data_IF_949080241366
#
_entry.id   IF_949080241366
#
_cell.length_a   1.000
_cell.length_b   1.000
_cell.length_c   1.000
_cell.angle_alpha   90.00
_cell.angle_beta   90.00
_cell.angle_gamma   90.00
#
_symmetry.space_group_name_H-M   'P 1'
#
loop_
_entity.id
_entity.type
_entity.pdbx_description
1 polymer ?
#
# COMPACT_ATOMS: atom_id res chain seq x y z
N UNK A 1 -2.25 0.30 -17.87
CA UNK A 1 -2.60 1.71 -17.04
C UNK A 1 -2.80 1.23 -15.79
N UNK A 2 -3.44 0.28 -15.23
CA UNK A 2 -3.27 0.48 -14.03
C UNK A 2 -2.30 0.52 -12.80
N UNK A 3 -0.99 -0.42 -13.19
CA UNK A 3 0.21 -0.44 -12.64
C UNK A 3 1.19 0.79 -12.77
N UNK A 4 1.01 1.46 -14.20
CA UNK A 4 1.09 3.08 -14.22
C UNK A 4 0.58 3.83 -13.43
N UNK A 5 -0.44 3.91 -12.88
CA UNK A 5 -1.37 4.54 -11.46
C UNK A 5 -0.79 4.01 -10.80
N UNK A 6 -0.73 2.98 -9.87
CA UNK A 6 -0.14 2.78 -8.71
C UNK A 6 1.64 3.21 -8.57
N UNK A 7 2.23 2.99 -9.88
CA UNK A 7 3.44 3.36 -9.99
C UNK A 7 3.21 4.99 -9.75
N UNK A 8 2.72 5.52 -10.28
CA UNK A 8 2.19 7.42 -9.86
C UNK A 8 2.11 7.54 -8.69
N UNK A 9 1.25 7.16 -8.32
CA UNK A 9 0.71 7.32 -6.75
C UNK A 9 1.91 6.83 -6.04
N UNK A 10 2.12 5.91 -5.88
CA UNK A 10 3.95 5.61 -5.05
C UNK A 10 4.82 6.95 -5.13
N UNK A 11 5.24 6.91 -6.57
CA UNK A 11 6.14 7.97 -6.59
C UNK A 11 5.65 9.74 -6.07
N UNK A 12 4.30 9.89 -6.07
CA UNK A 12 3.77 11.56 -5.58
C UNK A 12 3.99 11.38 -3.83
N UNK A 13 3.69 9.80 -3.32
CA UNK A 13 3.73 9.86 -2.31
C UNK A 13 4.88 9.50 -0.99
N UNK A 14 6.03 9.45 -2.08
CA UNK A 14 7.45 9.24 -1.62
C UNK A 14 8.55 10.18 -2.06
N UNK A 15 7.90 10.97 -2.76
CA UNK A 15 8.80 12.09 -3.12
C UNK A 15 9.23 13.50 -2.20
N UNK A 16 8.60 13.51 -1.61
CA UNK A 16 8.63 14.47 -0.04
C UNK A 16 9.76 13.68 1.04
N UNK A 17 9.96 12.52 0.92
CA UNK A 17 11.11 11.72 1.75
C UNK A 17 12.65 11.93 1.40
N UNK A 18 12.91 12.07 0.19
CA UNK A 18 13.75 12.58 -0.16
C UNK A 18 13.60 14.39 -0.28
N UNK A 19 12.85 15.00 -0.38
CA UNK A 19 12.76 16.04 -1.08
C UNK A 19 13.27 16.91 0.17
N UNK A 20 12.61 16.31 1.46
CA UNK A 20 13.10 17.36 2.69
C UNK A 20 14.33 16.80 2.65
N UNK A 21 14.95 15.89 2.96
CA UNK A 21 16.45 15.89 3.69
C UNK A 21 17.35 16.71 2.57
N UNK A 22 16.88 17.64 1.30
CA UNK A 22 17.30 18.41 0.49
C UNK A 22 17.27 20.23 0.76
N UNK A 23 15.64 19.71 0.98
CA UNK A 23 15.31 20.64 1.61
C UNK A 23 15.82 21.82 3.31
N UNK A 24 16.15 20.46 3.96
CA UNK A 24 16.98 20.80 4.80
C UNK A 24 18.14 20.84 5.10
N UNK A 25 19.16 20.40 4.28
CA UNK A 25 20.61 20.30 4.41
C UNK A 25 21.11 21.26 4.89
N UNK A 26 22.34 21.62 5.12
CA UNK A 26 23.31 22.71 5.17
C UNK A 26 24.19 22.33 3.94
N UNK A 27 24.25 23.88 3.12
CA UNK A 27 25.57 24.12 2.98
C UNK A 27 26.28 25.32 2.09
N UNK A 28 27.29 25.42 1.92
CA UNK A 28 27.56 26.61 1.83
C UNK A 28 27.80 27.51 0.37
N UNK A 29 27.57 29.23 1.12
CA UNK A 29 27.05 29.96 -0.19
C UNK A 29 28.50 30.86 0.02
N UNK A 30 29.06 31.31 -0.91
CA UNK A 30 30.33 32.16 -0.89
C UNK A 30 29.48 33.65 -1.43
N UNK A 31 28.96 34.51 -0.57
CA UNK A 31 29.04 35.71 -0.74
C UNK A 31 29.53 36.64 -1.84
N UNK A 32 29.00 37.81 -2.45
CA UNK A 32 29.89 38.77 -3.46
C UNK A 32 31.51 39.24 -2.89
N UNK A 33 31.32 39.88 -1.04
CA UNK A 33 32.54 39.72 -0.38
C UNK A 33 33.51 38.89 -0.34
N UNK A 34 33.36 37.53 -0.96
CA UNK A 34 34.35 36.66 -0.57
C UNK A 34 33.86 35.77 0.90
N UNK A 35 32.90 35.99 1.68
CA UNK A 35 32.75 35.26 3.13
C UNK A 35 31.68 34.18 2.43
N UNK A 36 32.31 32.92 3.24
CA UNK A 36 31.30 31.53 3.16
C UNK A 36 30.64 31.56 4.07
N UNK A 37 28.88 31.52 4.20
CA UNK A 37 28.47 31.56 5.43
C UNK A 37 28.06 29.77 4.68
N UNK A 38 27.24 29.58 5.89
CA UNK A 38 26.13 28.22 5.83
C UNK A 38 25.25 28.17 6.20
N UNK A 39 24.27 27.98 5.61
CA UNK A 39 22.28 28.04 5.02
C UNK A 39 22.28 27.17 4.61
N UNK A 40 20.92 26.75 4.55
CA UNK A 40 19.91 25.91 4.38
C UNK A 40 18.85 26.74 3.74
N UNK A 41 17.75 25.96 2.60
CA UNK A 41 16.71 26.62 2.51
C UNK A 41 15.67 26.63 3.43
N UNK A 42 15.20 25.59 4.67
CA UNK A 42 14.30 26.17 5.48
C UNK A 42 14.92 25.34 6.48
N UNK A 43 14.38 26.65 8.08
CA UNK A 43 14.83 26.04 8.80
C UNK A 43 13.35 25.45 9.94
N UNK A 44 13.70 23.89 9.41
CA UNK A 44 12.69 23.25 10.15
C UNK A 44 13.15 22.21 10.75
N UNK A 45 12.57 22.19 12.10
CA UNK A 45 13.15 21.15 13.22
C UNK A 45 12.77 19.32 13.23
N UNK A 46 13.40 18.86 13.60
CA UNK A 46 12.84 17.37 12.90
C UNK A 46 11.16 16.84 13.82
N UNK A 47 10.39 17.56 14.18
CA UNK A 47 9.24 17.54 14.67
C UNK A 47 8.46 18.28 13.07
N UNK A 48 8.89 19.44 12.92
CA UNK A 48 8.01 19.37 11.61
C UNK A 48 8.62 19.38 10.37
N UNK A 49 9.46 18.65 10.51
CA UNK A 49 9.27 17.53 9.57
C UNK A 49 8.68 15.82 9.32
N UNK A 50 8.75 15.69 10.71
CA UNK A 50 7.49 14.70 11.32
C UNK A 50 6.57 14.69 10.68
N UNK A 51 5.85 16.03 11.22
CA UNK A 51 4.35 16.45 10.80
C UNK A 51 4.19 16.55 9.62
N UNK A 52 5.22 17.28 8.46
CA UNK A 52 4.71 17.00 6.93
C UNK A 52 5.20 15.91 6.52
N UNK A 53 5.86 14.89 6.80
CA UNK A 53 5.88 13.51 6.22
C UNK A 53 4.61 12.63 6.77
N UNK A 54 4.00 12.97 8.14
CA UNK A 54 3.02 12.62 8.47
C UNK A 54 1.57 13.01 7.83
N UNK A 55 1.71 14.36 7.76
CA UNK A 55 0.29 15.19 7.03
C UNK A 55 -0.68 14.31 5.99
N UNK A 56 0.05 13.82 5.11
CA UNK A 56 -0.53 13.12 3.70
C UNK A 56 -1.06 11.99 4.77
N UNK A 57 -1.08 11.68 5.38
CA UNK A 57 -1.92 9.99 5.88
C UNK A 57 -3.23 10.72 6.54
N UNK A 58 -3.24 12.43 7.01
CA UNK A 58 -4.32 12.16 8.06
C UNK A 58 -5.54 12.84 6.78
N UNK A 59 -5.42 13.34 5.31
CA UNK A 59 -6.22 12.93 4.37
C UNK A 59 -6.64 11.85 3.81
N UNK A 60 -5.61 10.83 3.31
CA UNK A 60 -5.88 9.66 3.04
C UNK A 60 -6.82 8.74 3.81
N UNK A 61 -6.77 8.88 5.41
CA UNK A 61 -7.67 7.65 6.40
C UNK A 61 -9.11 8.01 5.65
N UNK A 62 -9.36 9.47 5.82
CA UNK A 62 -10.45 9.85 5.88
C UNK A 62 -11.64 10.06 4.37
N UNK A 63 -10.73 9.26 3.28
CA UNK A 63 -11.30 9.11 1.82
C UNK A 63 -11.32 7.81 1.66
N UNK A 64 -10.88 6.56 2.65
CA UNK A 64 -11.07 5.23 2.26
C UNK A 64 -12.14 4.71 1.95
N UNK A 65 -13.04 5.28 3.08
CA UNK A 65 -14.50 4.94 2.79
C UNK A 65 -15.25 5.52 1.60
N UNK A 66 -15.40 6.79 1.68
CA UNK A 66 -15.75 7.37 0.88
C UNK A 66 -15.11 7.37 -0.89
N UNK A 67 -14.10 6.72 -0.94
CA UNK A 67 -13.65 6.66 -2.62
C UNK A 67 -14.00 5.24 -2.76
N UNK A 68 -14.78 4.45 -2.13
CA UNK A 68 -15.44 2.91 -2.78
C UNK A 68 -17.03 3.49 -3.11
N UNK A 69 -17.42 4.23 -2.22
CA UNK A 69 -18.73 5.00 -2.68
C UNK A 69 -18.72 5.37 -3.96
N UNK A 70 -17.65 6.55 -4.13
CA UNK A 70 -17.56 7.40 -4.88
C UNK A 70 -17.38 6.85 -6.43
N UNK A 71 -16.99 5.36 -6.30
CA UNK A 71 -16.20 4.35 -7.29
C UNK A 71 -17.50 3.70 -7.61
N UNK A 72 -18.47 3.52 -6.71
CA UNK A 72 -20.06 2.67 -7.30
C UNK A 72 -20.58 3.51 -7.98
N UNK A 73 -20.94 5.13 -7.33
CA UNK A 73 -21.65 6.31 -8.28
C UNK A 73 -21.18 7.01 -9.35
N UNK A 74 -19.96 7.33 -9.21
CA UNK A 74 -19.09 8.13 -10.49
C UNK A 74 -18.64 7.12 -11.52
N UNK A 75 -18.49 5.81 -11.44
CA UNK A 75 -17.40 4.89 -12.20
C UNK A 75 -15.81 4.72 -11.41
N UNK A 76 -15.24 3.85 -11.44
CA UNK A 76 -14.29 3.48 -11.08
C UNK A 76 -12.98 4.60 -11.80
N UNK A 77 -13.29 4.54 -12.87
CA UNK A 77 -12.50 5.53 -14.44
C UNK A 77 -12.34 6.81 -13.58
N UNK A 78 -13.47 7.69 -13.82
CA UNK A 78 -13.46 9.18 -13.17
C UNK A 78 -12.82 9.33 -11.86
N UNK A 79 -13.30 8.71 -10.86
CA UNK A 79 -12.79 8.70 -9.47
C UNK A 79 -11.38 8.41 -9.58
N UNK A 80 -10.80 7.92 -10.24
CA UNK A 80 -9.08 7.27 -10.34
C UNK A 80 -8.42 8.53 -10.77
N UNK A 81 -9.31 8.83 -11.89
CA UNK A 81 -8.22 9.84 -12.76
C UNK A 81 -8.25 11.20 -12.09
N UNK A 82 -9.40 11.41 -11.12
CA UNK A 82 -9.49 12.90 -10.43
C UNK A 82 -9.08 12.91 -9.37
N UNK A 83 -8.71 11.49 -8.48
CA UNK A 83 -7.91 11.31 -7.82
C UNK A 83 -6.37 12.06 -8.01
N UNK A 84 -6.02 10.71 -8.96
CA UNK A 84 -4.82 10.85 -9.00
C UNK A 84 -3.90 12.54 -9.67
N UNK A 85 -5.16 13.02 -10.56
CA UNK A 85 -4.86 14.32 -11.22
C UNK A 85 -4.89 15.37 -10.20
N UNK A 86 -5.68 15.49 -9.21
CA UNK A 86 -5.70 16.27 -8.65
C UNK A 86 -4.56 16.16 -7.44
N UNK A 87 -3.99 14.81 -7.09
CA UNK A 87 -2.61 14.67 -6.23
C UNK A 87 -1.62 15.53 -7.44
N UNK A 88 -1.32 15.15 -8.56
CA UNK A 88 -0.35 15.62 -9.21
C UNK A 88 -0.08 16.96 -9.22
N UNK A 89 -1.65 17.32 -9.59
CA UNK A 89 -1.95 19.32 -9.48
C UNK A 89 -1.01 19.75 -8.01
N UNK A 90 -1.44 18.96 -6.79
CA UNK A 90 -1.15 19.58 -5.58
C UNK A 90 0.74 19.17 -5.64
N UNK A 91 0.66 18.03 -6.25
CA UNK A 91 2.47 17.95 -6.48
C UNK A 91 3.30 18.78 -6.60
N UNK A 92 2.97 19.58 -8.16
CA UNK A 92 3.34 20.49 -8.88
C UNK A 92 3.12 21.76 -7.67
N UNK A 93 2.15 21.89 -7.33
CA UNK A 93 2.16 23.16 -5.88
C UNK A 93 2.66 23.45 -5.33
N UNK A 94 3.63 21.98 -4.76
CA UNK A 94 4.47 21.79 -3.34
C UNK A 94 5.20 22.74 -3.44
N UNK A 95 6.22 22.67 -4.22
CA UNK A 95 7.22 24.12 -3.97
C UNK A 95 6.80 25.49 -3.46
N UNK A 96 5.90 25.49 -4.48
CA UNK A 96 5.30 27.10 -4.21
C UNK A 96 4.91 27.46 -2.48
N UNK A 97 4.08 26.09 -2.17
CA UNK A 97 3.51 26.49 -1.39
C UNK A 97 4.62 26.27 0.33
N UNK A 98 5.61 25.50 -0.25
CA UNK A 98 6.98 25.35 0.91
C UNK A 98 7.45 26.71 0.88
N UNK A 99 7.79 27.97 -0.03
CA UNK A 99 7.99 28.78 0.20
C UNK A 99 7.38 29.93 0.57
N UNK A 100 5.94 29.88 1.09
CA UNK A 100 5.12 30.79 1.37
C UNK A 100 5.04 29.99 2.86
N UNK A 101 4.56 29.28 2.93
CA UNK A 101 4.76 28.79 4.56
C UNK A 101 4.51 27.23 4.66
N UNK A 102 4.70 27.13 5.90
CA UNK A 102 5.00 25.46 6.55
C UNK A 102 3.79 24.73 6.65
N UNK A 103 2.97 25.30 7.18
CA UNK A 103 1.72 25.30 7.24
C UNK A 103 0.30 25.08 5.60
N UNK A 104 1.02 26.14 4.94
CA UNK A 104 0.07 25.67 3.58
C UNK A 104 0.87 24.43 2.93
N UNK A 105 2.25 23.98 3.23
CA UNK A 105 2.66 23.16 2.57
C UNK A 105 1.83 21.40 2.99
N UNK A 106 2.01 21.53 4.49
CA UNK A 106 1.03 21.24 5.02
C UNK A 106 -0.51 20.66 4.95
N UNK A 107 -1.28 22.30 4.83
CA UNK A 107 -2.55 21.59 3.75
C UNK A 107 -2.65 20.74 2.54
N UNK A 108 -1.50 21.51 2.02
CA UNK A 108 -1.54 20.41 0.14
C UNK A 108 -1.09 19.30 0.57
N UNK A 109 -0.07 18.83 1.56
CA UNK A 109 0.51 17.46 1.60
C UNK A 109 -1.55 16.50 2.04
N UNK A 110 -1.86 17.69 3.04
CA UNK A 110 -3.22 16.79 3.51
C UNK A 110 -4.20 16.86 2.52
N UNK A 111 -4.50 17.62 1.15
CA UNK A 111 -5.30 17.75 0.45
C UNK A 111 -4.60 16.35 -0.97
N UNK A 112 -3.39 16.40 -1.01
CA UNK A 112 -2.92 15.00 -1.78
C UNK A 112 -3.52 13.81 -1.29
N UNK A 113 -3.16 13.61 0.34
CA UNK A 113 -3.85 12.57 0.88
C UNK A 113 -5.21 12.50 0.74
N UNK A 114 -6.13 13.49 0.50
CA UNK A 114 -7.75 12.99 0.59
C UNK A 114 -7.92 12.74 -1.07
N UNK A 115 -7.11 13.48 -1.87
CA UNK A 115 -7.31 12.83 -3.71
C UNK A 115 -6.57 11.35 -4.00
N UNK A 116 -5.72 11.02 -3.14
CA UNK A 116 -5.24 9.46 -3.29
C UNK A 116 -6.02 8.82 -2.61
N UNK A 117 -6.47 9.36 -1.61
CA UNK A 117 -7.01 8.00 -0.54
C UNK A 117 -8.21 7.07 -1.30
N UNK A 118 -9.10 8.11 -2.31
CA UNK A 118 -10.10 7.37 -2.97
C UNK A 118 -9.69 6.46 -3.97
N UNK A 119 -8.43 6.16 -4.55
CA UNK A 119 -7.44 5.59 -5.99
C UNK A 119 -7.72 4.12 -5.26
N UNK A 120 -7.36 3.39 -3.89
CA UNK A 120 -7.50 1.82 -4.01
C UNK A 120 -8.64 1.68 -4.22
N UNK A 121 -9.48 2.20 -3.34
CA UNK A 121 -11.27 1.46 -3.01
C UNK A 121 -11.77 1.95 -4.55
N UNK A 122 -11.81 2.85 -5.26
CA UNK A 122 -12.44 2.85 -6.65
C UNK A 122 -11.16 1.97 -7.80
N UNK A 123 -10.30 1.57 -7.50
CA UNK A 123 -9.93 0.69 -8.45
C UNK A 123 -10.53 -0.92 -8.59
N UNK A 124 -11.13 -1.47 -6.79
CA UNK A 124 -12.02 -2.17 -6.95
C UNK A 124 -13.05 -2.31 -7.79
N UNK A 125 -13.73 -1.37 -8.21
CA UNK A 125 -14.65 -1.14 -9.28
C UNK A 125 -14.28 -1.58 -10.63
N UNK A 126 -12.94 -0.87 -11.28
CA UNK A 126 -12.62 -1.54 -12.59
C UNK A 126 -11.96 -2.82 -12.28
N UNK A 127 -11.44 -3.24 -11.17
CA UNK A 127 -11.36 -4.71 -11.45
C UNK A 127 -12.69 -5.72 -11.32
N UNK A 128 -13.78 -5.29 -10.72
CA UNK A 128 -15.29 -5.92 -10.44
C UNK A 128 -15.61 -5.73 -12.61
N UNK A 129 -15.50 -4.89 -12.95
CA UNK A 129 -16.03 -4.68 -14.63
C UNK A 129 -14.82 -5.57 -15.83
N UNK A 130 -13.48 -5.49 -15.26
CA UNK A 130 -12.98 -5.58 -16.52
C UNK A 130 -12.52 -7.67 -15.98
N UNK A 131 -11.89 -7.53 -14.62
CA UNK A 131 -11.08 -8.85 -14.33
C UNK A 131 -11.70 -10.26 -14.43
N UNK A 132 -11.57 -11.18 -15.52
CA UNK A 132 -12.30 -12.25 -15.46
C UNK A 132 -11.77 -13.28 -14.37
N UNK A 133 -12.68 -13.90 -13.72
CA UNK A 133 -12.68 -14.45 -12.25
C UNK A 133 -10.99 -15.39 -11.80
N UNK A 134 -10.82 -16.02 -13.07
CA UNK A 134 -9.48 -17.06 -13.19
C UNK A 134 -8.48 -16.12 -13.33
N UNK A 135 -8.70 -15.18 -14.10
CA UNK A 135 -6.93 -14.29 -14.00
C UNK A 135 -7.16 -12.70 -12.98
N UNK A 136 -8.33 -12.97 -12.36
CA UNK A 136 -8.34 -11.72 -11.33
C UNK A 136 -6.95 -11.08 -10.47
N UNK A 137 -6.64 -12.61 -9.62
CA UNK A 137 -5.69 -12.47 -8.77
C UNK A 137 -3.82 -11.72 -9.42
N UNK A 138 -4.14 -12.27 -10.70
CA UNK A 138 -2.82 -12.20 -11.30
C UNK A 138 -2.52 -10.64 -12.37
N UNK A 139 -3.81 -10.41 -12.42
CA UNK A 139 -4.13 -8.93 -13.28
C UNK A 139 -3.64 -8.08 -11.91
N UNK A 140 -4.71 -7.81 -10.71
CA UNK A 140 -4.12 -7.39 -9.59
C UNK A 140 -3.39 -7.13 -8.88
N UNK A 141 -2.63 -8.52 -9.19
CA UNK A 141 -1.04 -8.28 -8.47
C UNK A 141 -0.04 -7.42 -9.62
N UNK A 142 -0.21 -7.97 -10.76
CA UNK A 142 0.77 -7.14 -11.35
C UNK A 142 0.70 -5.30 -11.35
N UNK A 143 -0.29 -5.32 -11.12
CA UNK A 143 -1.08 -3.96 -11.40
C UNK A 143 -0.80 -3.20 -9.69
N UNK A 144 -0.34 -3.93 -8.82
CA UNK A 144 -0.12 -3.17 -7.58
C UNK A 144 1.24 -3.77 -7.26
N UNK A 145 1.99 -4.53 -7.96
CA UNK A 145 3.50 -4.35 -8.13
C UNK A 145 3.64 -3.29 -8.69
N UNK A 146 2.99 -1.85 -9.40
CA UNK A 146 3.44 -0.80 -9.71
C UNK A 146 3.79 0.48 -8.45
N UNK A 147 3.12 -0.38 -7.03
CA UNK A 147 3.47 0.57 -6.25
C UNK A 147 5.16 0.62 -6.15
N UNK A 148 5.78 -0.75 -5.64
CA UNK A 148 7.15 -1.11 -5.43
C UNK A 148 8.12 -0.77 -6.51
N UNK A 149 8.04 -0.32 -7.63
CA UNK A 149 8.52 -0.32 -9.15
C UNK A 149 8.62 1.28 -8.69
N UNK A 150 7.55 1.64 -8.37
CA UNK A 150 7.38 2.99 -8.06
C UNK A 150 8.11 3.43 -6.85
N UNK A 151 8.59 2.74 -6.04
CA UNK A 151 9.09 3.81 -4.89
C UNK A 151 10.39 3.30 -5.28
N UNK A 152 11.05 2.02 -5.94
CA UNK A 152 12.38 1.91 -6.74
C UNK A 152 12.94 2.44 -7.03
N UNK A 153 12.15 3.10 -7.94
CA UNK A 153 12.23 4.47 -8.86
C UNK A 153 12.39 5.66 -8.34
N UNK A 154 11.65 5.87 -7.91
CA UNK A 154 11.30 7.02 -7.19
C UNK A 154 12.32 7.45 -6.80
N UNK A 155 12.96 6.69 -5.68
CA UNK A 155 13.70 7.15 -4.25
C UNK A 155 15.26 7.86 -4.80
N UNK A 156 15.71 6.53 -5.98
CA UNK A 156 16.88 7.34 -6.94
C UNK A 156 17.13 8.51 -7.82
N UNK A 157 15.83 8.29 -8.69
CA UNK A 157 15.47 9.19 -9.20
C UNK A 157 15.42 10.58 -8.54
N UNK A 158 14.70 11.02 -7.37
CA UNK A 158 14.34 11.51 -6.81
C UNK A 158 15.85 12.58 -5.94
N UNK A 159 16.67 11.49 -5.56
CA UNK A 159 18.02 12.02 -5.27
C UNK A 159 19.15 12.48 -6.16
N UNK A 160 18.63 12.08 -7.67
CA UNK A 160 19.67 12.56 -8.75
C UNK A 160 18.95 14.01 -9.24
N UNK A 161 17.33 14.26 -9.61
CA UNK A 161 16.78 15.23 -9.59
C UNK A 161 17.24 16.52 -8.65
N UNK A 162 17.46 16.45 -7.50
CA UNK A 162 17.58 16.92 -6.58
C UNK A 162 19.08 17.70 -6.63
N UNK A 163 19.93 16.77 -6.95
CA UNK A 163 21.45 16.90 -6.68
C UNK A 163 21.45 18.12 -8.03
N UNK A 164 21.32 17.54 -8.80
CA UNK A 164 21.37 18.46 -10.44
C UNK A 164 20.71 19.63 -10.72
N UNK A 165 19.22 19.38 -10.22
CA UNK A 165 18.20 20.44 -10.73
C UNK A 165 17.64 21.19 -9.71
N UNK A 166 17.66 21.05 -8.34
CA UNK A 166 17.52 21.42 -7.03
C UNK A 166 16.38 20.31 -6.76
N UNK A 167 15.88 20.52 -5.47
CA UNK A 167 15.20 19.48 -4.73
C UNK A 167 13.21 20.12 -4.92
N UNK A 168 12.77 21.15 -5.72
CA UNK A 168 11.82 21.36 -6.38
C UNK A 168 11.26 20.69 -7.79
N UNK A 169 12.33 20.16 -8.40
CA UNK A 169 12.29 19.28 -9.56
C UNK A 169 11.74 17.84 -9.31
N UNK A 170 11.76 17.39 -8.40
CA UNK A 170 11.37 16.16 -8.08
C UNK A 170 9.88 16.21 -7.90
N UNK A 171 9.13 17.35 -7.18
CA UNK A 171 7.79 17.60 -7.66
C UNK A 171 7.39 18.02 -8.74
N UNK A 172 7.65 19.05 -9.62
CA UNK A 172 7.55 19.52 -11.19
C UNK A 172 7.62 18.11 -11.81
N UNK A 173 8.70 17.28 -11.66
CA UNK A 173 8.95 15.68 -12.85
C UNK A 173 7.68 14.78 -12.61
N UNK A 174 7.36 14.59 -10.80
CA UNK A 174 6.54 13.29 -10.79
C UNK A 174 5.32 14.13 -10.83
N UNK A 175 4.80 15.16 -10.59
CA UNK A 175 3.57 15.51 -10.73
C UNK A 175 3.39 15.82 -12.14
N UNK A 176 4.10 16.01 -12.59
CA UNK A 176 4.27 16.26 -14.71
C UNK A 176 3.63 15.02 -15.55
N UNK A 177 4.20 13.73 -14.67
CA UNK A 177 4.15 12.74 -15.12
C UNK A 177 2.76 12.33 -15.12
N UNK A 178 2.60 12.46 -13.66
CA UNK A 178 1.23 11.86 -12.88
C UNK A 178 0.26 12.43 -14.01
N UNK A 179 -0.13 14.20 -14.55
CA UNK A 179 -0.89 14.69 -15.35
C UNK A 179 -1.16 14.25 -16.53
N UNK A 180 0.51 13.89 -17.15
CA UNK A 180 0.06 13.28 -18.10
C UNK A 180 -0.97 11.89 -18.58
N UNK A 181 -0.40 11.17 -17.63
CA UNK A 181 -0.90 9.61 -17.35
C UNK A 181 -2.14 9.86 -17.26
N UNK A 182 -2.41 10.91 -16.79
CA UNK A 182 -3.98 11.11 -16.21
C UNK A 182 -4.74 11.48 -17.53
N UNK A 183 -4.14 12.29 -18.42
CA UNK A 183 -4.97 12.23 -19.92
C UNK A 183 -4.89 11.39 -20.51
N UNK A 184 -3.57 10.32 -20.73
CA UNK A 184 -3.91 9.22 -21.50
C UNK A 184 -4.77 8.21 -20.59
N UNK A 185 -5.03 8.35 -19.09
CA UNK A 185 -6.04 7.37 -18.54
C UNK A 185 -7.28 7.73 -19.37
N UNK A 186 -8.05 8.78 -19.04
CA UNK A 186 -9.26 9.13 -19.70
C UNK A 186 -9.72 9.03 -20.93
N UNK A 187 -8.05 9.32 -21.82
CA UNK A 187 -8.46 8.83 -23.28
C UNK A 187 -8.46 7.48 -23.93
N UNK A 188 -7.93 6.79 -23.13
CA UNK A 188 -7.91 4.96 -23.40
C UNK A 188 -8.80 4.71 -22.48
N UNK A 189 -9.00 4.45 -21.34
CA UNK A 189 -10.08 3.33 -20.49
C UNK A 189 -10.91 3.59 -20.43
N UNK A 190 -11.82 2.31 -20.48
CA UNK A 190 -13.40 2.98 -20.60
C UNK A 190 -14.02 2.25 -18.65
N UNK A 191 -14.97 2.62 -17.98
CA UNK A 191 -15.35 1.84 -17.04
C UNK A 191 -16.09 0.56 -16.93
N UNK A 192 -16.77 -0.38 -18.31
CA UNK A 192 -17.11 -1.13 -18.78
C UNK A 192 -16.31 -1.71 -19.97
N UNK A 193 -15.98 -2.79 -19.85
CA UNK A 193 -15.64 -3.42 -21.13
C UNK A 193 -16.88 -3.75 -22.48
N UNK A 194 -18.21 -3.19 -21.96
CA UNK A 194 -19.32 -2.92 -23.04
C UNK A 194 -19.15 -1.90 -23.58
N UNK A 195 -18.12 -0.71 -23.29
CA UNK A 195 -18.33 0.66 -23.36
C UNK A 195 -16.84 0.66 -24.36
N UNK A 196 -16.23 -0.09 -24.44
CA UNK A 196 -14.89 -0.14 -25.13
C UNK A 196 -15.53 -0.53 -26.75
N UNK A 197 -15.02 1.08 -27.64
CA UNK A 197 -15.44 0.50 -28.88
C UNK A 197 -14.30 -0.33 -29.64
N UNK A 198 -13.37 -0.92 -29.28
CA UNK A 198 -11.60 -1.43 -29.23
C UNK A 198 -11.90 -2.69 -29.34
N UNK A 199 -12.37 -3.19 -28.12
CA UNK A 199 -12.54 -4.54 -27.64
C UNK A 199 -13.45 -5.89 -28.87
N UNK A 200 -12.22 -6.59 -28.77
CA UNK A 200 -13.45 -7.85 -29.70
C UNK A 200 -14.40 -8.46 -29.55
N UNK A 201 -14.56 -8.92 -30.20
CA UNK A 201 -16.09 -9.16 -29.48
C UNK A 201 -15.96 -11.19 -29.22
N UNK A 202 -15.05 -11.39 -29.31
CA UNK A 202 -14.20 -12.74 -28.47
C UNK A 202 -14.05 -12.42 -27.03
N UNK A 203 -13.27 -11.35 -26.74
CA UNK A 203 -13.11 -11.03 -25.63
C UNK A 203 -13.75 -10.18 -24.80
N UNK A 204 -14.51 -9.00 -25.41
CA UNK A 204 -16.11 -9.48 -24.40
C UNK A 204 -16.76 -10.45 -24.18
N UNK A 205 -17.11 -11.08 -24.94
CA UNK A 205 -17.85 -12.37 -24.46
C UNK A 205 -16.83 -13.34 -23.54
N UNK A 206 -16.01 -13.06 -23.29
CA UNK A 206 -14.95 -14.02 -22.64
C UNK A 206 -15.02 -13.39 -21.36
N UNK A 207 -14.97 -12.20 -21.50
CA UNK A 207 -14.97 -11.31 -20.20
C UNK A 207 -16.61 -11.27 -19.21
N UNK A 208 -17.55 -11.08 -20.57
CA UNK A 208 -19.11 -11.03 -19.72
C UNK A 208 -19.45 -12.49 -19.03
N UNK A 209 -18.87 -13.72 -19.94
CA UNK A 209 -19.34 -14.87 -19.68
C UNK A 209 -18.37 -15.32 -18.01
N UNK A 210 -16.91 -14.93 -18.20
CA UNK A 210 -16.70 -15.04 -17.12
C UNK A 210 -17.15 -14.49 -15.86
N UNK A 211 -18.10 -13.08 -15.88
CA UNK A 211 -18.66 -12.57 -15.11
C UNK A 211 -19.93 -12.66 -14.90
N UNK A 212 -20.72 -13.75 -15.64
CA UNK A 212 -21.63 -13.99 -14.97
C UNK A 212 -22.39 -15.17 -14.48
N UNK A 213 -23.11 -15.20 -13.19
CA UNK A 213 -22.69 -16.17 -12.15
C UNK A 213 -22.16 -15.12 -10.73
N UNK A 214 -21.27 -13.96 -10.46
CA UNK A 214 -21.10 -13.23 -9.79
C UNK A 214 -22.25 -12.05 -9.31
N UNK A 215 -23.36 -12.64 -9.44
CA UNK A 215 -23.67 -11.49 -8.36
C UNK A 215 -23.47 -11.59 -7.37
N UNK A 216 -22.99 -10.73 -6.30
CA UNK A 216 -22.60 -10.69 -5.17
C UNK A 216 -24.05 -10.34 -4.85
N UNK A 217 -24.44 -11.50 -3.49
CA UNK A 217 -26.18 -11.81 -2.85
C UNK A 217 -26.27 -9.95 -2.22
N UNK A 218 -26.53 -9.23 -2.82
CA UNK A 218 -26.50 -7.84 -2.55
C UNK A 218 -27.32 -7.58 -1.21
N UNK A 219 -28.30 -8.53 -1.38
CA UNK A 219 -29.34 -8.54 -0.10
C UNK A 219 -28.78 -9.25 1.24
N UNK A 220 -27.62 -9.75 1.64
CA UNK A 220 -26.61 -9.98 2.91
C UNK A 220 -26.58 -8.69 3.59
N UNK A 221 -27.36 -8.46 4.61
CA UNK A 221 -26.65 -7.88 5.80
C UNK A 221 -25.45 -8.08 6.56
N UNK A 222 -24.47 -6.75 6.18
CA UNK A 222 -23.36 -7.02 6.17
C UNK A 222 -23.25 -7.37 8.23
N UNK A 223 -22.74 -8.57 8.40
CA UNK A 223 -22.05 -8.69 9.96
C UNK A 223 -21.81 -7.54 10.52
N UNK A 224 -21.57 -6.33 10.33
CA UNK A 224 -20.06 -5.26 11.01
C UNK A 224 -19.93 -6.10 12.47
N UNK A 225 -20.94 -6.06 13.73
CA UNK A 225 -20.71 -6.37 14.99
C UNK A 225 -19.83 -7.91 15.13
N UNK A 226 -20.59 -8.50 14.50
CA UNK A 226 -19.54 -10.40 14.38
C UNK A 226 -18.17 -10.00 13.58
N UNK A 227 -18.06 -9.14 12.29
CA UNK A 227 -16.65 -8.95 12.21
C UNK A 227 -15.84 -8.11 13.08
N UNK A 228 -16.68 -6.96 13.73
CA UNK A 228 -15.56 -6.29 14.53
C UNK A 228 -15.36 -6.72 16.11
N UNK A 229 -16.19 -8.01 16.27
CA UNK A 229 -15.76 -8.60 18.09
C UNK A 229 -15.13 -10.31 18.07
N UNK A 230 -14.77 -10.48 16.77
CA UNK A 230 -14.08 -11.52 16.27
C UNK A 230 -12.30 -11.50 16.62
N UNK A 231 -12.03 -12.52 16.60
CA UNK A 231 -10.41 -12.27 17.41
C UNK A 231 -9.71 -12.40 15.98
N UNK A 232 -9.85 -13.69 15.03
CA UNK A 232 -9.20 -13.68 14.11
C UNK A 232 -9.15 -12.53 13.16
N UNK A 233 -10.00 -11.40 13.44
CA UNK A 233 -9.52 -10.52 11.92
C UNK A 233 -9.19 -9.23 12.16
N UNK A 234 -9.27 -9.32 14.50
CA UNK A 234 -8.22 -8.39 14.79
C UNK A 234 -7.05 -8.92 15.04
N UNK A 235 -6.56 -10.50 14.67
CA UNK A 235 -5.34 -10.69 14.59
C UNK A 235 -4.95 -10.05 13.54
N UNK A 236 -5.51 -10.38 11.86
CA UNK A 236 -5.08 -9.66 10.52
C UNK A 236 -5.05 -8.23 10.73
N UNK A 237 -5.59 -7.37 11.78
CA UNK A 237 -5.69 -6.21 11.47
C UNK A 237 -4.21 -5.55 12.15
N UNK A 238 -4.00 -6.48 13.92
CA UNK A 238 -2.72 -5.71 13.76
C UNK A 238 -1.87 -6.60 13.23
N UNK A 239 -1.75 -7.40 12.47
CA UNK A 239 -0.33 -7.67 12.05
C UNK A 239 -0.08 -7.10 10.79
N UNK A 240 -1.19 -6.63 9.90
CA UNK A 240 -1.40 -5.87 8.47
C UNK A 240 -0.82 -4.01 9.59
N UNK A 241 -0.85 -3.94 10.78
CA UNK A 241 -0.89 -2.34 11.19
C UNK A 241 1.00 -2.90 11.67
N UNK A 242 1.16 -3.67 11.95
CA UNK A 242 2.66 -4.10 12.54
C UNK A 242 3.64 -4.00 11.02
N UNK A 243 3.43 -4.16 10.42
CA UNK A 243 3.99 -4.43 8.71
C UNK A 243 3.81 -3.02 8.26
N UNK A 244 3.00 -2.21 8.50
CA UNK A 244 2.73 -1.40 7.48
C UNK A 244 3.74 0.25 8.32
N UNK A 245 3.46 -0.43 9.85
CA UNK A 245 4.52 0.30 10.79
C UNK A 245 6.04 0.84 10.13
N UNK A 246 6.72 -1.19 10.03
CA UNK A 246 7.92 -0.37 9.54
C UNK A 246 7.66 -0.51 8.20
N UNK A 247 7.10 -0.65 7.35
CA UNK A 247 6.68 -0.41 5.76
C UNK A 247 7.16 1.36 5.88
N UNK A 248 6.20 2.05 6.58
CA UNK A 248 6.09 3.91 6.51
C UNK A 248 6.88 4.65 7.42
N UNK A 249 7.35 3.58 8.59
CA UNK A 249 8.70 4.45 9.17
C UNK A 249 9.97 4.16 8.22
N UNK A 250 10.43 3.07 7.65
CA UNK A 250 11.40 2.93 6.47
C UNK A 250 10.97 4.21 5.38
N UNK A 251 9.88 4.34 4.54
CA UNK A 251 9.60 4.68 3.54
C UNK A 251 9.69 6.12 3.71
N UNK A 252 9.29 6.66 4.93
CA UNK A 252 9.75 8.05 5.36
C UNK A 252 10.78 8.57 5.90
N UNK A 253 11.73 7.72 6.56
CA UNK A 253 13.02 8.15 7.34
C UNK A 253 13.91 7.67 6.48
N UNK A 254 14.20 6.22 5.55
CA UNK A 254 15.17 5.96 5.30
C UNK A 254 16.44 6.74 4.74
N UNK A 255 15.95 7.57 3.86
CA UNK A 255 16.40 8.47 2.80
C UNK A 255 17.63 9.44 4.17
N UNK A 256 16.47 9.88 4.99
CA UNK A 256 17.19 10.37 6.18
C UNK A 256 18.19 10.03 7.11
N UNK A 257 17.91 8.60 7.56
CA UNK A 257 18.96 7.77 8.28
C UNK A 257 20.50 7.49 7.47
N UNK A 258 20.01 7.24 5.88
CA UNK A 258 21.10 7.17 5.21
C UNK A 258 22.10 7.83 5.41
N UNK A 259 21.44 9.20 4.45
CA UNK A 259 22.27 10.67 4.94
C UNK A 259 23.31 10.95 6.07
N UNK A 260 22.53 11.12 7.22
CA UNK A 260 22.65 11.68 8.06
C UNK A 260 23.80 10.86 9.40
N UNK A 261 23.05 9.53 9.30
CA UNK A 261 23.63 8.64 10.78
C UNK A 261 24.71 7.79 10.38
N UNK A 262 24.45 7.47 8.91
CA UNK A 262 25.34 6.32 7.65
C UNK A 262 26.45 7.35 7.05
N UNK A 263 26.30 8.22 6.50
CA UNK A 263 27.04 9.43 6.27
C UNK A 263 26.64 9.35 4.73
N UNK A 264 26.18 8.82 3.80
CA UNK A 264 25.82 8.88 2.10
C UNK A 264 25.79 10.23 1.99
N UNK A 265 26.34 10.58 0.87
CA UNK A 265 25.70 11.64 -0.09
C UNK A 265 24.12 11.53 -0.63
N UNK A 266 23.82 12.65 -0.43
CA UNK A 266 22.09 12.20 -1.02
C UNK A 266 22.13 11.52 -2.48
N UNK A 267 22.69 11.90 -3.04
CA UNK A 267 22.26 10.52 -4.89
C UNK A 267 22.84 9.58 -4.26
N UNK A 268 23.47 8.75 -3.50
CA UNK A 268 23.57 7.66 -2.79
C UNK A 268 22.92 6.61 -1.87
N UNK A 269 22.11 8.23 -1.48
CA UNK A 269 21.17 7.40 -0.06
C UNK A 269 19.75 7.07 -0.65
N UNK A 270 19.93 7.72 -1.89
CA UNK A 270 18.43 7.40 -2.65
C UNK A 270 18.12 5.88 -3.59
N UNK A 271 19.24 5.75 -3.69
CA UNK A 271 20.29 4.21 -4.40
C UNK A 271 19.70 3.03 -3.23
N UNK A 272 20.56 3.54 -2.71
CA UNK A 272 20.63 2.33 -1.25
C UNK A 272 19.28 2.49 -0.63
N UNK A 273 18.43 3.38 -0.19
CA UNK A 273 17.11 3.25 0.53
C UNK A 273 16.47 2.91 -0.61
N UNK A 274 16.68 2.76 -2.19
CA UNK A 274 15.64 1.66 -2.77
C UNK A 274 15.46 0.06 -2.72
N UNK A 275 16.68 -0.65 -2.43
CA UNK A 275 17.40 -1.76 -2.26
C UNK A 275 15.98 -2.30 -1.57
N UNK A 276 15.89 -2.32 -0.23
CA UNK A 276 15.05 -2.92 0.24
C UNK A 276 13.66 -3.18 -0.32
N UNK A 277 12.99 -2.50 -1.11
CA UNK A 277 11.87 -2.36 -1.40
C UNK A 277 11.72 -2.89 -2.38
N UNK A 278 13.28 -2.72 -3.10
CA UNK A 278 13.44 -4.15 -4.35
C UNK A 278 13.45 -5.51 -3.75
N UNK A 279 14.11 -5.54 -2.62
CA UNK A 279 13.82 -6.78 -1.52
C UNK A 279 12.78 -7.57 -1.50
N UNK A 280 11.69 -6.36 -1.11
CA UNK A 280 10.40 -7.02 -0.94
C UNK A 280 9.88 -7.62 -2.17
N UNK A 281 10.21 -6.69 -3.33
CA UNK A 281 8.96 -7.08 -4.72
C UNK A 281 9.62 -8.98 -4.87
N UNK A 282 10.77 -9.29 -4.63
CA UNK A 282 11.47 -10.54 -4.94
C UNK A 282 11.01 -11.37 -4.08
N UNK A 283 10.94 -11.25 -2.57
CA UNK A 283 10.92 -11.84 -1.67
C UNK A 283 9.02 -12.33 -1.49
N UNK A 284 8.25 -11.47 -1.39
CA UNK A 284 6.72 -11.91 -1.49
C UNK A 284 6.25 -12.29 -2.61
N UNK A 285 7.03 -13.02 -4.32
CA UNK A 285 7.08 -13.44 -5.00
C UNK A 285 7.88 -14.97 -4.69
N UNK A 286 8.88 -15.03 -4.11
CA UNK A 286 9.21 -16.24 -3.48
C UNK A 286 8.01 -16.96 -2.40
N UNK A 287 7.49 -16.14 -1.26
CA UNK A 287 6.80 -16.75 -0.49
C UNK A 287 5.56 -17.00 -1.03
N UNK A 288 5.02 -16.54 -1.72
CA UNK A 288 3.92 -16.77 -2.25
C UNK A 288 3.73 -18.25 -2.98
N UNK A 289 4.85 -18.42 -4.05
CA UNK A 289 5.15 -19.66 -4.57
C UNK A 289 5.34 -20.43 -3.50
N UNK A 290 6.36 -20.69 -2.69
CA UNK A 290 6.14 -21.08 -1.54
C UNK A 290 4.95 -22.04 -0.83
N UNK A 291 4.58 -21.04 -0.52
CA UNK A 291 2.76 -21.50 0.15
C UNK A 291 2.01 -21.97 -1.16
N UNK A 292 2.32 -21.65 -1.95
CA UNK A 292 1.37 -22.71 -2.88
C UNK A 292 1.15 -24.19 -3.05
N UNK A 293 2.71 -24.30 -3.19
CA UNK A 293 3.82 -25.60 -3.16
C UNK A 293 3.77 -26.10 -1.84
N UNK A 294 4.02 -25.41 -0.52
CA UNK A 294 3.55 -26.11 0.47
C UNK A 294 1.89 -26.58 1.24
N UNK A 295 1.24 -25.70 0.67
CA UNK A 295 -0.19 -26.22 0.45
C UNK A 295 -0.60 -27.05 -0.39
N UNK A 296 -0.44 -27.18 -1.72
CA UNK A 296 -0.42 -28.47 -2.61
C UNK A 296 -0.10 -29.47 -1.92
N UNK A 297 0.89 -29.64 -1.26
CA UNK A 297 1.68 -30.77 -0.18
C UNK A 297 0.43 -31.31 0.57
N UNK A 298 -0.03 -30.32 0.99
CA UNK A 298 -0.95 -30.90 2.34
C UNK A 298 0.11 -30.62 3.75
N UNK A 299 1.18 -30.54 3.47
CA UNK A 299 2.02 -30.68 4.90
C UNK A 299 1.66 -29.49 6.39
N UNK A 300 1.01 -28.55 6.22
CA UNK A 300 0.12 -27.81 7.08
C UNK A 300 -0.82 -27.46 6.53
N UNK A 301 -1.97 -27.33 7.75
CA UNK A 301 -3.48 -26.87 7.69
C UNK A 301 -3.09 -25.33 6.78
N UNK A 302 -4.09 -24.66 6.39
CA UNK A 302 -3.65 -22.99 6.42
C UNK A 302 -3.42 -22.17 7.22
N UNK A 303 -4.00 -22.72 8.28
CA UNK A 303 -3.56 -21.42 9.54
C UNK A 303 -2.96 -21.50 9.87
N UNK A 304 -1.83 -22.94 10.15
CA UNK A 304 -0.55 -23.18 10.15
C UNK A 304 0.00 -22.43 9.81
N UNK A 305 -0.41 -23.05 8.20
CA UNK A 305 0.50 -22.16 7.33
C UNK A 305 0.97 -20.84 7.37
N UNK A 306 -0.44 -19.67 7.58
CA UNK A 306 -0.59 -18.60 7.72
C UNK A 306 0.62 -18.21 8.99
N UNK A 307 0.43 -19.21 10.23
CA UNK A 307 0.73 -18.41 11.03
C UNK A 307 2.40 -18.38 11.10
N UNK A 308 3.15 -19.36 10.20
CA UNK A 308 4.57 -19.95 10.19
C UNK A 308 4.89 -18.67 8.99
N UNK A 309 4.23 -18.25 8.62
CA UNK A 309 4.91 -17.65 6.95
C UNK A 309 5.47 -16.01 7.59
N UNK A 310 3.99 -15.83 8.62
CA UNK A 310 4.00 -14.32 9.31
C UNK A 310 4.77 -14.18 10.82
N UNK A 311 4.94 -15.67 11.38
CA UNK A 311 5.72 -15.20 12.44
C UNK A 311 7.18 -15.73 11.94
N UNK A 312 7.62 -16.17 11.39
CA UNK A 312 9.22 -16.18 10.59
C UNK A 312 9.43 -14.81 9.95
N UNK A 313 8.58 -14.42 9.08
CA UNK A 313 8.79 -12.78 8.71
C UNK A 313 9.18 -12.29 9.68
N UNK A 314 8.17 -11.73 10.32
CA UNK A 314 8.38 -10.52 11.45
C UNK A 314 9.23 -11.04 12.52
N UNK A 315 9.68 -12.14 12.53
CA UNK A 315 10.63 -12.68 13.73
C UNK A 315 12.33 -12.26 12.81
N UNK A 316 12.36 -12.60 11.79
CA UNK A 316 13.92 -12.18 10.80
C UNK A 316 13.48 -10.32 10.63
N UNK A 317 12.39 -10.08 10.50
CA UNK A 317 12.20 -8.68 10.64
C UNK A 317 12.79 -7.94 11.36
N UNK A 318 12.44 -8.22 13.06
CA UNK A 318 12.67 -7.46 14.18
C UNK A 318 14.17 -8.15 14.40
N UNK A 319 15.08 -9.43 13.84
CA UNK A 319 16.25 -9.90 14.04
C UNK A 319 16.90 -8.69 13.13
N UNK A 320 16.80 -8.98 12.23
CA UNK A 320 17.95 -7.90 11.58
C UNK A 320 17.67 -6.31 11.58
N UNK A 321 16.56 -6.01 11.93
CA UNK A 321 16.29 -4.55 12.63
C UNK A 321 16.97 -4.34 13.58
N UNK A 322 17.13 -5.03 14.63
CA UNK A 322 17.88 -4.84 15.48
C UNK A 322 19.61 -5.06 15.43
N UNK A 323 20.15 -6.21 14.73
CA UNK A 323 21.31 -5.99 14.31
C UNK A 323 22.01 -5.04 13.35
N UNK A 324 21.26 -4.57 12.57
CA UNK A 324 21.52 -3.17 11.89
C UNK A 324 21.75 -2.10 12.82
N UNK A 325 21.29 -2.32 13.68
CA UNK A 325 21.91 -0.97 14.77
C UNK A 325 22.91 -0.96 15.81
N UNK A 326 23.67 -2.67 16.27
CA UNK A 326 24.23 -2.93 16.98
C UNK A 326 25.72 -2.97 16.36
N UNK A 327 25.45 -3.61 15.16
CA UNK A 327 27.04 -3.82 14.23
C UNK A 327 26.64 -2.57 13.28
N UNK A 328 27.48 -1.31 13.54
CA UNK A 328 27.48 -0.15 13.01
C UNK A 328 28.27 -0.20 11.87
N UNK A 329 28.34 -0.77 11.22
CA UNK A 329 28.92 -0.73 9.36
C UNK A 329 28.26 -0.10 8.19
N UNK A 330 28.23 1.02 7.45
CA UNK A 330 27.79 1.12 6.45
C UNK A 330 26.99 -0.17 5.78
N UNK A 331 27.98 -0.95 5.08
CA UNK A 331 27.49 -2.13 4.55
C UNK A 331 26.93 -3.04 5.77
N UNK A 332 27.27 -3.54 6.70
CA UNK A 332 26.22 -4.37 7.52
C UNK A 332 25.28 -4.04 7.79
N UNK A 333 24.84 -2.57 8.45
CA UNK A 333 23.54 -2.20 8.56
C UNK A 333 22.69 -1.55 6.93
N UNK A 334 23.40 -1.33 6.08
CA UNK A 334 22.66 -1.21 5.22
C UNK A 334 22.07 -2.83 4.51
N UNK A 335 23.04 -4.06 4.25
CA UNK A 335 22.67 -5.31 4.72
C UNK A 335 20.92 -6.03 4.95
N UNK A 336 21.72 -5.74 6.51
CA UNK A 336 20.59 -5.82 7.48
C UNK A 336 19.26 -5.61 7.49
N UNK A 337 18.97 -3.59 7.02
CA UNK A 337 18.06 -3.33 6.68
C UNK A 337 17.12 -4.23 5.34
N UNK A 338 18.22 -3.84 4.12
CA UNK A 338 17.29 -4.59 3.16
C UNK A 338 17.01 -6.25 3.60
N UNK A 339 17.36 -6.93 4.64
CA UNK A 339 16.98 -8.07 4.83
C UNK A 339 15.96 -8.00 5.96
N UNK A 340 16.07 -6.82 6.58
CA UNK A 340 14.91 -6.41 7.44
C UNK A 340 13.64 -6.43 6.80
N UNK A 341 13.67 -5.51 6.01
CA UNK A 341 12.08 -4.89 5.24
C UNK A 341 12.08 -6.32 4.63
N UNK A 342 12.91 -6.68 3.38
CA UNK A 342 12.82 -7.97 2.41
C UNK A 342 12.09 -8.90 2.84
N UNK A 343 12.41 -9.43 4.09
CA UNK A 343 11.57 -10.45 5.15
C UNK A 343 9.72 -10.18 5.14
N UNK A 344 9.57 -8.74 5.44
CA UNK A 344 8.13 -8.43 5.19
C UNK A 344 7.64 -8.98 4.00
N UNK A 345 7.93 -9.32 3.19
CA UNK A 345 6.96 -10.14 1.78
C UNK A 345 6.59 -11.60 2.04
N UNK A 346 7.55 -12.29 3.26
CA UNK A 346 6.77 -13.64 4.15
C UNK A 346 5.86 -13.22 4.58
N UNK A 347 5.80 -12.35 6.02
CA UNK A 347 4.29 -11.73 6.64
C UNK A 347 3.44 -11.35 5.53
N UNK A 348 3.60 -10.40 4.89
CA UNK A 348 2.44 -10.36 3.84
C UNK A 348 1.72 -11.44 3.19
N UNK A 349 2.57 -12.44 2.65
CA UNK A 349 2.25 -13.79 2.15
C UNK A 349 1.43 -14.51 3.59
N UNK A 350 1.74 -14.10 4.65
CA UNK A 350 0.82 -14.44 5.34
C UNK A 350 -0.64 -14.17 5.62
N UNK A 351 -0.51 -13.06 5.95
CA UNK A 351 -2.01 -12.35 6.42
C UNK A 351 -2.76 -11.95 4.88
N UNK A 352 -2.21 -11.46 4.01
CA UNK A 352 -3.07 -10.72 3.04
C UNK A 352 -3.69 -11.58 2.58
N UNK A 353 -3.23 -12.63 1.75
CA UNK A 353 -4.59 -13.76 1.74
C UNK A 353 -5.55 -14.20 2.84
N UNK A 354 -5.12 -14.23 4.09
CA UNK A 354 -5.90 -14.90 5.04
C UNK A 354 -6.98 -14.25 4.93
N UNK A 355 -7.54 -12.78 4.62
CA UNK A 355 -8.72 -12.56 4.39
C UNK A 355 -10.03 -13.11 3.89
N UNK A 356 -9.16 -13.61 2.55
CA UNK A 356 -10.52 -14.87 2.03
C UNK A 356 -10.45 -15.98 2.82
N UNK A 357 -9.24 -16.78 3.69
CA UNK A 357 -9.60 -17.86 3.93
C UNK A 357 -10.42 -17.55 5.51
N UNK A 358 -10.66 -16.28 5.79
CA UNK A 358 -12.04 -15.94 6.90
C UNK A 358 -13.66 -15.91 6.59
N UNK A 359 -13.04 -15.10 5.68
CA UNK A 359 -14.41 -14.89 4.92
C UNK A 359 -14.63 -14.42 3.62
N UNK A 360 -14.79 -15.18 2.53
CA UNK A 360 -15.05 -15.09 1.08
C UNK A 360 -16.16 -14.28 0.76
N UNK A 361 -17.11 -13.95 1.48
CA UNK A 361 -18.00 -13.04 1.60
C UNK A 361 -17.78 -11.58 1.47
N UNK A 362 -17.15 -11.54 2.79
CA UNK A 362 -16.85 -9.96 3.41
C UNK A 362 -15.52 -9.68 3.36
N UNK A 363 -14.54 -10.51 2.91
CA UNK A 363 -13.18 -10.22 2.95
C UNK A 363 -12.93 -8.43 2.22
N UNK A 364 -13.37 -7.73 1.65
CA UNK A 364 -13.70 -7.10 1.33
C UNK A 364 -13.92 -5.55 2.48
N UNK A 365 -14.60 -5.97 3.03
CA UNK A 365 -15.18 -5.53 4.01
C UNK A 365 -14.08 -5.19 5.29
N UNK A 366 -13.82 -6.28 5.61
CA UNK A 366 -12.38 -7.23 6.75
C UNK A 366 -10.70 -5.70 5.80
N UNK A 367 -10.85 -6.12 4.63
CA UNK A 367 -9.64 -5.23 3.80
C UNK A 367 -10.00 -3.76 4.51
N UNK A 368 -10.90 -3.38 4.14
CA UNK A 368 -11.59 -2.12 4.61
C UNK A 368 -11.40 -1.26 5.44
N UNK A 369 -11.65 -2.18 6.53
CA UNK A 369 -11.57 -1.98 8.37
C UNK A 369 -9.92 -1.88 8.79
N UNK A 370 -8.95 -3.02 8.40
CA UNK A 370 -7.56 -3.23 8.20
C UNK A 370 -6.66 -2.14 7.81
N UNK A 371 -7.16 -1.32 6.57
CA UNK A 371 -6.56 -0.83 6.07
C UNK A 371 -6.62 0.23 6.93
N UNK A 372 -7.72 1.08 7.32
CA UNK A 372 -7.87 2.26 8.23
C UNK A 372 -7.50 2.43 9.15
N UNK A 373 -7.09 1.54 10.12
CA UNK A 373 -6.01 0.75 11.33
C UNK A 373 -4.45 0.72 11.22
N UNK A 374 -4.38 0.39 9.41
CA UNK A 374 -3.18 -0.05 9.38
C UNK A 374 -2.66 1.16 8.39
N UNK A 375 -3.49 2.43 8.44
CA UNK A 375 -3.14 3.81 8.04
C UNK A 375 -2.31 4.92 9.59
N UNK A 376 -2.95 4.70 10.56
CA UNK A 376 -2.63 5.04 11.62
C UNK A 376 -1.18 4.91 12.22
N UNK A 377 -0.19 3.79 11.46
CA UNK A 377 1.33 4.06 11.91
C UNK A 377 1.86 4.82 10.61
N UNK A 378 1.53 5.31 9.29
CA UNK A 378 2.12 6.34 8.69
C UNK A 378 1.45 7.66 9.38
N UNK A 379 0.40 7.50 10.21
CA UNK A 379 0.55 9.03 10.71
C UNK A 379 1.57 9.14 12.19
N UNK A 380 1.38 8.37 13.13
CA UNK A 380 2.05 7.84 14.04
C UNK A 380 3.87 8.11 14.14
N UNK A 381 4.01 6.96 13.36
CA UNK A 381 5.28 6.59 13.21
C UNK A 381 6.25 7.96 12.52
N UNK A 382 5.72 8.78 11.60
CA UNK A 382 7.03 10.19 11.31
C UNK A 382 7.14 10.99 12.41
N UNK A 383 5.35 11.36 13.14
CA UNK A 383 5.82 12.27 14.32
C UNK A 383 6.44 11.95 15.23
N UNK A 384 6.79 10.29 16.02
CA UNK A 384 7.38 10.22 16.64
C UNK A 384 8.92 9.87 16.65
N UNK A 385 8.93 9.81 14.99
CA UNK A 385 10.37 10.04 15.00
C UNK A 385 11.22 11.40 15.27
N UNK A 386 10.36 12.33 14.44
CA UNK A 386 10.65 13.69 14.54
C UNK A 386 10.86 14.41 16.15
N UNK A 387 10.12 13.56 16.97
CA UNK A 387 10.17 13.74 18.74
C UNK A 387 11.55 13.31 19.38
N UNK A 388 11.65 11.58 18.67
CA UNK A 388 13.09 10.47 19.46
C UNK A 388 14.43 11.29 18.72
N UNK A 389 14.27 11.30 17.31
CA UNK A 389 15.51 11.43 17.13
C UNK A 389 15.49 12.96 16.52
N UNK A 390 16.29 13.73 17.32
CA UNK A 390 16.06 15.14 17.30
C UNK A 390 17.51 15.40 17.03
N UNK A 391 18.53 14.47 17.01
CA UNK A 391 20.14 14.84 16.36
C UNK A 391 19.88 13.72 15.38
N UNK A 392 19.58 14.10 14.04
CA UNK A 392 19.70 12.89 12.96
C UNK A 392 21.44 12.37 12.46
N UNK A 393 22.26 12.88 13.66
CA UNK A 393 23.38 12.34 12.99
C UNK A 393 23.38 10.99 14.64
N UNK A 394 23.03 11.17 15.31
CA UNK A 394 23.07 10.01 16.40
C UNK A 394 22.40 8.75 16.25
N UNK A 395 23.13 7.56 15.85
CA UNK A 395 23.29 6.30 15.56
C UNK A 395 22.25 5.98 17.28
N UNK A 396 22.32 6.20 18.15
CA UNK A 396 21.98 6.12 19.47
C UNK A 396 20.08 6.15 19.28
N UNK A 397 19.90 7.38 19.20
CA UNK A 397 18.30 7.80 18.82
C UNK A 397 18.02 7.55 18.15
N UNK A 398 18.20 6.93 16.54
CA UNK A 398 17.56 6.70 15.73
C UNK A 398 17.42 4.60 16.44
N UNK A 399 18.41 4.00 17.39
CA UNK A 399 17.94 3.22 17.67
C UNK A 399 16.78 2.51 18.85
N UNK A 400 16.58 3.62 19.29
CA UNK A 400 15.63 3.51 19.87
C UNK A 400 13.85 3.21 19.02
N UNK A 401 14.41 4.12 17.43
CA UNK A 401 12.92 3.95 16.15
C UNK A 401 12.91 2.59 15.36
N UNK A 402 14.05 2.13 15.66
CA UNK A 402 14.08 0.41 15.55
C UNK A 402 13.99 -0.57 16.60
N UNK A 403 14.06 -0.35 17.83
CA UNK A 403 13.76 -1.05 18.97
C UNK A 403 12.25 -1.12 18.91
N UNK A 404 11.85 0.15 18.88
CA UNK A 404 10.57 0.17 18.83
C UNK A 404 9.62 -0.77 17.75
N UNK A 405 10.32 -0.55 16.18
CA UNK A 405 9.99 -1.41 15.02
C UNK A 405 10.00 -2.64 15.61
N UNK A 406 11.21 -3.27 15.94
CA UNK A 406 11.54 -4.67 16.43
C UNK A 406 9.82 -5.19 17.41
N UNK A 407 9.82 -4.34 18.84
CA UNK A 407 9.01 -4.54 19.30
C UNK A 407 7.87 -4.80 18.78
N UNK A 408 6.96 -3.99 17.77
CA UNK A 408 6.09 -4.13 16.95
C UNK A 408 5.97 -5.27 16.32
N UNK A 409 6.64 -5.62 15.73
CA UNK A 409 6.72 -6.88 14.90
C UNK A 409 6.55 -8.01 15.83
N UNK A 410 6.92 -8.32 17.14
CA UNK A 410 7.20 -9.22 17.77
C UNK A 410 5.64 -9.39 18.34
N UNK A 411 5.40 -8.11 19.22
CA UNK A 411 3.81 -8.07 19.43
C UNK A 411 2.96 -8.39 18.83
N UNK A 412 2.66 -7.69 16.89
CA UNK A 412 2.07 -8.30 16.30
C UNK A 412 2.37 -10.08 15.69
N UNK A 413 2.85 -10.10 15.79
CA UNK A 413 3.47 -11.63 15.61
C UNK A 413 3.15 -12.80 16.54
N UNK A 414 3.26 -12.26 17.67
CA UNK A 414 2.63 -13.03 19.03
C UNK A 414 1.54 -13.07 18.93
N UNK A 415 0.65 -11.68 18.47
CA UNK A 415 -1.21 -11.93 19.00
C UNK A 415 -1.22 -12.87 17.70
N UNK A 416 -1.14 -12.56 16.37
CA UNK A 416 -1.29 -13.59 15.35
C UNK A 416 -1.36 -14.67 15.71
N UNK A 417 0.01 -15.24 16.02
CA UNK A 417 0.24 -16.48 16.16
C UNK A 417 -0.93 -16.81 17.42
N UNK A 418 -1.51 -16.25 17.98
CA UNK A 418 -2.47 -16.82 18.88
C UNK A 418 -3.78 -16.72 18.62
N UNK A 419 -4.08 -15.59 18.04
CA UNK A 419 -5.46 -15.38 17.81
C UNK A 419 -5.77 -15.56 16.63
N UNK A 420 -5.34 -15.55 15.27
CA UNK A 420 -5.05 -15.67 13.86
C UNK A 420 -5.91 -17.65 13.81
N UNK A 421 -6.54 -17.39 12.90
CA UNK A 421 -7.16 -18.59 12.55
C UNK A 421 -6.94 -18.50 10.80
N UNK A 422 -7.37 -19.85 9.99
CA UNK A 422 -7.70 -20.40 8.76
C UNK A 422 -8.77 -20.78 8.27
N UNK A 423 -9.17 -20.68 9.62
CA UNK A 423 -11.19 -21.40 9.07
C UNK A 423 -12.06 -20.44 8.56
N UNK A 424 -12.96 -20.49 8.22
CA UNK A 424 -14.48 -19.91 7.38
C UNK A 424 -14.66 -19.78 9.01
N UNK A 425 -15.56 -18.51 9.23
CA UNK A 425 -15.86 -17.45 10.53
C UNK A 425 -17.04 -18.26 10.37
N UNK A 426 -17.15 -18.31 11.65
CA UNK A 426 -19.44 -18.76 11.79
C UNK A 426 -20.37 -17.85 11.01
N UNK A 427 -19.90 -16.55 11.36
CA UNK A 427 -20.95 -15.28 10.47
C UNK A 427 -20.88 -15.08 8.91
N UNK A 428 -19.37 -16.09 8.57
CA UNK A 428 -19.54 -16.02 7.10
C UNK A 428 -20.36 -17.22 6.23
N UNK A 429 -20.93 -18.69 7.48
CA UNK A 429 -21.33 -19.33 6.74
C UNK A 429 -22.66 -18.59 6.34
N UNK A 430 -23.68 -19.62 5.27
CA UNK A 430 -24.94 -19.63 4.44
C UNK A 430 -25.97 -20.21 5.66
N UNK A 431 -26.79 -19.70 6.23
CA UNK A 431 -27.51 -20.70 6.88
C UNK A 431 -28.35 -22.20 6.13
N UNK A 432 -28.57 -22.54 6.77
CA UNK A 432 -28.73 -24.19 6.32
C UNK A 432 -30.30 -24.07 5.40
N UNK A 433 -30.84 -23.42 6.18
CA UNK A 433 -32.35 -23.18 5.80
C UNK A 433 -32.46 -22.34 4.26
N UNK A 434 -31.27 -21.50 3.49
CA UNK A 434 -30.59 -20.65 2.54
C UNK A 434 -30.57 -21.80 1.96
N UNK A 435 -29.14 -23.11 1.96
CA UNK A 435 -29.07 -23.52 1.22
C UNK A 435 -30.28 -24.77 0.94
N UNK A 436 -31.17 -24.82 1.09
CA UNK A 436 -32.11 -25.80 0.77
C UNK A 436 -33.26 -24.71 -0.09
N UNK A 437 -33.38 -23.84 -0.62
CA UNK A 437 -34.37 -22.55 -1.12
C UNK A 437 -33.32 -22.47 -2.35
N UNK A 438 -32.20 -22.25 -2.15
CA UNK A 438 -31.04 -22.92 -3.47
C UNK A 438 -30.74 -23.62 -4.72
N UNK A 439 -31.52 -24.88 -3.66
CA UNK A 439 -31.38 -26.17 -4.20
C UNK A 439 -32.87 -26.30 -4.40
N UNK A 440 -33.61 -26.04 -4.07
CA UNK A 440 -34.88 -25.89 -4.68
C UNK A 440 -35.20 -25.26 -6.05
N UNK A 441 -34.53 -23.75 -5.95
CA UNK A 441 -34.63 -23.12 -7.23
C UNK A 441 -33.65 -23.70 -8.14
N UNK A 442 -33.01 -23.97 -8.22
CA UNK A 442 -31.66 -24.84 -9.09
C UNK A 442 -32.58 -26.03 -9.99
N UNK A 443 -34.02 -26.57 -9.03
CA UNK A 443 -34.37 -27.90 -9.83
C UNK A 443 -35.16 -26.78 -10.93
N UNK A 444 -34.58 -26.96 -12.30
CA UNK A 444 -34.77 -26.48 -13.31
C UNK A 444 -36.18 -26.82 -13.61
N UNK A 445 -36.95 -25.38 -13.57
CA UNK A 445 -38.37 -25.18 -14.03
C UNK A 445 -38.86 -25.46 -15.51
N UNK A 446 -37.96 -26.19 -16.79
CA UNK A 446 -37.99 -26.18 -17.82
C UNK A 446 -38.73 -27.84 -18.25
N UNK A 447 -38.26 -28.47 -16.97
CA UNK A 447 -38.87 -30.17 -17.09
C UNK A 447 -40.17 -30.23 -16.58
N UNK A 448 -41.07 -29.41 -17.08
CA UNK A 448 -42.51 -30.04 -16.97
C UNK A 448 -42.99 -30.07 -17.92
N UNK A 449 -43.59 -31.03 -18.69
CA UNK A 449 -44.61 -31.20 -19.81
C UNK A 449 -43.76 -31.22 -21.63
N UNK A 450 -43.22 -32.33 -21.44
CA UNK A 450 -44.12 -32.91 -22.59
C UNK A 450 -45.17 -33.95 -22.54
N UNK A 451 -46.77 -33.21 -22.44
CA UNK A 451 -47.61 -34.06 -22.09
C UNK A 451 -47.80 -34.98 -23.14
N UNK A 452 -47.73 -36.31 -23.01
CA UNK A 452 -48.39 -37.28 -24.03
C UNK A 452 -49.82 -37.18 -24.73
N UNK A 453 -49.78 -36.69 -25.96
CA UNK A 453 -51.13 -36.59 -26.62
C UNK A 453 -51.73 -38.26 -26.95
N UNK A 454 -52.77 -38.49 -26.34
CA UNK A 454 -52.88 -39.76 -27.05
C UNK A 454 -53.39 -39.84 -28.14
N UNK A 455 -53.05 -40.93 -29.47
CA UNK A 455 -53.78 -41.24 -30.33
C UNK A 455 -54.47 -41.91 -30.66
N UNK A 456 -55.72 -41.42 -30.64
CA UNK A 456 -57.54 -41.66 -31.23
C UNK A 456 -57.71 -41.28 -32.98
#
# INVERSE_FOLDING_TARGET
>A
MLFLGFFNTYCLRVNLSVAIVAMTQYYNVTLANGTTIVTRDFDWDTKIQGYLLSSFFYGYIFTQFIGAYMGIRFGGKIVFAVGLGMASILTILTPVAAYINVWLLLAVRILEGLFEGVIIPCSQQIWKNWAPKLERSRLITIAISGTYIGTVICLPLSAQLSTHLGWESIFYVFGAVGCIWCVFWLWLIKDSPTEDPKISSEELKYITNSLEGCKPDTNRNIPIWSILTSPPVWALIVAASSEIWGFYTMLTQLPKFMKYALKFNLSDSGFVSALPYLAVAFVIQIAGHLGDYVQSKNLFTVGQLRKIFLGVGFSLQCTFMIISVHWVSTVTTTFCLVLAIGFGGFAMAGFTVNNLDLSPNFASVIVGIGNTFATLPGIISPILTGYLVTDETSIEQWRIMFYIAGGIYLVGGLFYCIFGSGNLQPWDKVPEDLKETEKETYVNPNFQSEEVIPNT
#
